data_IF_079800429197
#
_entry.id   IF_079800429197
#
_cell.length_a   1.000
_cell.length_b   1.000
_cell.length_c   1.000
_cell.angle_alpha   90.00
_cell.angle_beta   90.00
_cell.angle_gamma   90.00
#
_symmetry.space_group_name_H-M   'P 1'
#
loop_
_entity.id
_entity.type
_entity.pdbx_description
1 polymer ?
#
# COMPACT_ATOMS: atom_id res chain seq x y z
N UNK A 1 8.92 33.36 -7.22
CA UNK A 1 10.05 32.57 -5.95
C UNK A 1 10.46 31.90 -6.82
N UNK A 2 9.82 30.41 -7.65
CA UNK A 2 10.90 29.28 -8.76
C UNK A 2 10.59 29.71 -9.85
N UNK A 3 9.97 30.58 -10.63
CA UNK A 3 10.12 31.22 -12.00
C UNK A 3 11.02 32.15 -12.29
N UNK A 4 11.41 33.11 -10.84
CA UNK A 4 13.00 33.96 -10.99
C UNK A 4 13.89 33.10 -10.82
N UNK A 5 14.05 32.21 -10.14
CA UNK A 5 15.42 31.76 -9.92
C UNK A 5 15.44 30.72 -11.57
N UNK A 6 14.40 30.03 -12.24
CA UNK A 6 14.78 28.77 -13.32
C UNK A 6 14.54 29.75 -14.38
N UNK A 7 14.19 30.99 -14.68
CA UNK A 7 14.65 32.25 -15.43
C UNK A 7 15.00 33.04 -15.52
N UNK A 8 16.00 33.22 -14.60
CA UNK A 8 17.06 34.64 -14.45
C UNK A 8 17.46 35.00 -15.48
N UNK A 9 17.98 34.32 -16.38
CA UNK A 9 17.75 35.13 -17.81
C UNK A 9 17.04 36.24 -18.06
N UNK A 10 15.80 36.19 -17.60
CA UNK A 10 14.76 37.21 -18.22
C UNK A 10 14.56 38.35 -16.80
N UNK A 11 14.14 37.08 -15.79
CA UNK A 11 13.92 37.87 -14.67
C UNK A 11 15.52 37.97 -13.26
N UNK A 12 16.10 39.08 -13.90
CA UNK A 12 17.00 38.78 -12.81
C UNK A 12 16.78 39.37 -11.69
N UNK A 13 15.92 39.14 -11.02
CA UNK A 13 15.44 39.88 -9.50
C UNK A 13 15.63 38.50 -8.26
N UNK A 14 15.98 39.19 -7.07
CA UNK A 14 16.76 38.02 -5.77
C UNK A 14 15.36 37.98 -5.25
N UNK A 15 15.49 36.83 -4.30
CA UNK A 15 14.37 36.70 -3.19
C UNK A 15 15.24 36.29 -1.97
N UNK A 16 14.90 36.24 -0.56
CA UNK A 16 15.63 36.21 0.31
C UNK A 16 14.93 34.32 0.75
N UNK A 17 13.92 34.18 0.22
CA UNK A 17 12.90 32.76 0.14
C UNK A 17 14.19 31.51 0.04
N UNK A 18 14.30 30.68 1.20
CA UNK A 18 14.97 29.49 1.03
C UNK A 18 13.80 28.91 0.03
N UNK A 19 14.16 28.45 -0.87
CA UNK A 19 13.44 27.72 -1.75
C UNK A 19 13.16 25.87 -1.76
N UNK A 20 14.28 25.65 -0.61
CA UNK A 20 14.51 24.08 -0.23
C UNK A 20 13.73 24.03 1.08
N UNK A 21 12.72 24.88 1.42
CA UNK A 21 11.74 24.59 2.16
C UNK A 21 9.87 24.67 1.76
N UNK A 22 10.03 25.20 0.40
CA UNK A 22 8.84 25.29 -0.15
C UNK A 22 7.92 23.98 -0.36
N UNK A 23 8.09 23.09 -0.34
CA UNK A 23 7.61 21.80 0.26
C UNK A 23 7.64 21.35 1.36
N UNK A 24 7.34 21.78 2.39
CA UNK A 24 7.66 21.40 3.69
C UNK A 24 6.37 22.51 4.02
N UNK A 25 6.41 23.96 3.95
CA UNK A 25 5.73 24.89 3.87
C UNK A 25 4.30 24.72 2.86
N UNK A 26 4.21 24.35 2.00
CA UNK A 26 3.39 23.77 0.92
C UNK A 26 2.49 22.63 2.49
N UNK A 27 2.94 21.38 2.48
CA UNK A 27 2.93 20.38 3.21
C UNK A 27 1.85 20.68 4.44
N UNK A 28 2.63 22.27 5.40
CA UNK A 28 2.15 22.63 6.45
C UNK A 28 0.70 23.55 6.20
N UNK A 29 0.73 24.81 5.27
CA UNK A 29 -0.82 25.02 4.52
C UNK A 29 -1.53 23.80 4.50
N UNK A 30 -1.70 22.95 3.40
CA UNK A 30 -2.45 21.94 3.43
C UNK A 30 -2.79 21.19 4.77
N UNK A 31 -2.33 21.05 5.79
CA UNK A 31 -2.41 20.20 6.80
C UNK A 31 -3.35 21.51 7.93
N UNK A 32 -3.04 22.77 7.94
CA UNK A 32 -3.70 23.56 8.98
C UNK A 32 -5.10 24.12 8.16
N UNK A 33 -4.99 24.06 6.55
CA UNK A 33 -6.48 24.32 5.98
C UNK A 33 -7.20 23.30 6.02
N UNK A 34 -6.89 22.43 5.63
CA UNK A 34 -7.86 21.37 5.09
C UNK A 34 -7.60 20.99 4.03
N UNK A 35 -7.67 21.85 2.72
CA UNK A 35 -6.88 21.70 1.43
C UNK A 35 -5.95 21.50 1.44
N UNK A 36 -6.33 20.08 0.12
CA UNK A 36 -5.79 19.06 -0.55
C UNK A 36 -4.70 19.83 -1.52
N UNK A 37 -3.28 19.72 -1.59
CA UNK A 37 -2.66 20.10 -3.05
C UNK A 37 -3.08 19.28 -4.44
N UNK A 38 -3.30 19.69 -5.39
CA UNK A 38 -3.95 19.35 -6.30
C UNK A 38 -2.52 18.57 -7.09
N UNK A 39 -2.52 17.61 -7.60
CA UNK A 39 -1.41 16.64 -8.13
C UNK A 39 -0.88 17.58 -9.01
N UNK A 40 -1.51 18.41 -10.16
CA UNK A 40 -0.60 19.13 -11.17
C UNK A 40 -0.47 20.43 -10.88
N UNK A 41 -0.58 20.77 -9.40
CA UNK A 41 -0.17 22.23 -9.18
C UNK A 41 1.31 22.62 -9.48
N UNK A 42 1.86 23.27 -10.11
CA UNK A 42 2.90 24.02 -10.31
C UNK A 42 4.23 23.66 -9.01
N UNK A 43 5.56 23.36 -9.16
CA UNK A 43 6.22 23.06 -7.92
C UNK A 43 6.10 22.11 -6.76
N UNK A 44 4.71 22.11 -6.02
CA UNK A 44 4.26 21.59 -4.95
C UNK A 44 3.17 20.45 -5.01
N UNK A 45 2.78 19.94 -6.62
CA UNK A 45 1.87 19.27 -6.74
C UNK A 45 2.51 17.83 -6.88
N UNK A 46 2.38 16.68 -6.34
CA UNK A 46 2.93 15.47 -6.33
C UNK A 46 3.37 14.74 -7.79
N UNK A 47 2.78 15.72 -9.37
CA UNK A 47 3.28 15.11 -10.00
C UNK A 47 4.09 16.58 -10.85
N UNK A 48 5.02 17.20 -10.23
CA UNK A 48 5.92 18.62 -10.68
C UNK A 48 7.17 17.76 -11.26
N UNK A 49 7.25 16.55 -10.46
CA UNK A 49 8.77 15.95 -10.89
C UNK A 49 8.54 14.82 -10.71
N UNK A 50 8.06 14.32 -11.46
CA UNK A 50 7.32 13.05 -12.05
C UNK A 50 7.44 12.34 -13.52
N UNK A 51 7.89 11.14 -13.75
CA UNK A 51 8.27 11.28 -15.10
C UNK A 51 7.38 9.35 -15.87
N UNK A 52 6.87 9.65 -16.41
CA UNK A 52 5.77 8.55 -16.85
C UNK A 52 6.49 7.80 -17.96
N UNK A 53 6.43 8.77 -19.31
CA UNK A 53 6.37 7.84 -20.75
C UNK A 53 8.10 8.16 -21.01
N UNK A 54 7.88 6.32 -21.24
CA UNK A 54 9.30 5.95 -21.03
C UNK A 54 10.49 6.74 -22.23
N UNK A 55 10.43 7.89 -22.79
CA UNK A 55 11.25 8.16 -23.76
C UNK A 55 11.88 9.36 -22.62
N UNK A 56 10.57 9.82 -21.73
CA UNK A 56 11.26 11.21 -20.67
C UNK A 56 12.22 10.23 -19.44
N UNK A 57 11.70 9.29 -19.28
CA UNK A 57 12.58 7.83 -18.68
C UNK A 57 14.58 8.02 -19.03
N UNK A 58 13.92 7.53 -20.15
CA UNK A 58 15.22 7.53 -21.05
C UNK A 58 16.35 8.84 -20.90
N UNK A 59 15.62 9.60 -21.32
CA UNK A 59 16.55 11.20 -21.42
C UNK A 59 16.63 11.72 -19.76
N UNK A 60 16.00 11.22 -18.78
CA UNK A 60 16.19 11.33 -17.72
C UNK A 60 17.47 10.70 -17.04
N UNK A 61 17.41 9.44 -17.33
CA UNK A 61 18.63 9.23 -16.84
C UNK A 61 19.73 9.04 -17.64
N UNK A 62 19.87 9.69 -18.90
CA UNK A 62 21.22 10.27 -19.44
C UNK A 62 21.48 11.87 -18.86
N UNK A 63 20.28 12.59 -18.65
CA UNK A 63 20.75 14.13 -18.20
C UNK A 63 19.14 14.33 -17.64
N UNK A 64 19.26 14.46 -16.04
CA UNK A 64 18.20 15.17 -15.75
C UNK A 64 17.66 16.37 -16.24
N UNK A 65 18.57 17.11 -16.54
CA UNK A 65 18.60 18.90 -17.24
C UNK A 65 17.29 19.09 -18.96
N UNK A 66 16.83 17.34 -19.29
CA UNK A 66 16.44 17.72 -20.30
C UNK A 66 14.86 17.54 -20.28
N UNK A 67 14.39 17.93 -18.80
CA UNK A 67 13.06 17.39 -18.60
C UNK A 67 12.48 18.21 -17.69
N UNK A 68 13.59 18.61 -16.53
CA UNK A 68 13.62 19.29 -15.33
C UNK A 68 13.95 20.46 -15.07
N UNK A 69 13.60 21.64 -15.34
CA UNK A 69 14.08 22.76 -15.48
C UNK A 69 14.37 23.56 -14.29
N UNK A 70 13.87 22.56 -13.14
CA UNK A 70 14.48 22.98 -12.19
C UNK A 70 14.69 21.73 -11.59
N UNK A 71 15.32 21.44 -10.10
CA UNK A 71 15.97 19.90 -9.45
C UNK A 71 14.81 19.90 -7.92
N UNK A 72 14.37 18.26 -8.72
CA UNK A 72 13.36 18.49 -6.72
C UNK A 72 14.25 19.03 -5.89
N UNK A 73 15.35 18.82 -5.49
CA UNK A 73 16.51 19.30 -4.17
C UNK A 73 16.12 20.73 -4.02
N UNK A 74 15.77 21.75 -5.39
CA UNK A 74 16.13 22.78 -5.13
C UNK A 74 14.24 23.81 -4.47
N UNK A 75 13.34 22.55 -4.37
CA UNK A 75 11.86 23.31 -3.37
C UNK A 75 12.03 21.73 -2.25
N UNK A 76 13.14 21.43 -1.81
CA UNK A 76 13.18 20.61 -0.60
C UNK A 76 12.51 18.89 -0.81
N UNK A 77 12.53 18.29 -2.23
CA UNK A 77 12.43 16.90 -2.18
C UNK A 77 13.80 16.15 -2.91
N UNK A 78 13.68 14.82 -2.08
CA UNK A 78 15.01 14.20 -2.41
C UNK A 78 15.78 13.74 -3.55
N UNK A 79 14.77 13.38 -4.19
CA UNK A 79 15.21 12.93 -5.97
C UNK A 79 13.68 13.11 -6.42
N UNK A 80 13.82 12.77 -8.05
CA UNK A 80 12.54 12.77 -8.93
C UNK A 80 12.02 11.39 -8.51
N UNK A 81 10.70 11.48 -8.90
CA UNK A 81 9.56 9.89 -8.73
C UNK A 81 9.76 9.97 -10.16
N UNK A 82 10.33 8.61 -10.46
CA UNK A 82 9.85 7.40 -11.32
C UNK A 82 8.40 7.26 -11.23
N UNK A 83 7.09 7.44 -12.11
CA UNK A 83 6.14 7.22 -11.90
C UNK A 83 5.72 5.75 -12.89
N UNK A 84 4.87 4.85 -12.16
CA UNK A 84 4.83 3.80 -12.92
C UNK A 84 3.43 4.02 -13.53
N UNK A 85 3.62 3.83 -15.00
CA UNK A 85 2.42 3.86 -15.87
C UNK A 85 2.73 2.43 -17.27
N UNK A 86 2.07 2.47 -17.82
CA UNK A 86 1.98 1.54 -18.50
C UNK A 86 3.17 1.40 -20.06
N UNK A 87 3.74 3.08 -19.90
CA UNK A 87 4.93 2.62 -20.47
C UNK A 87 6.36 2.48 -19.90
N UNK A 88 5.78 1.99 -18.61
CA UNK A 88 7.19 2.07 -18.03
C UNK A 88 7.67 0.39 -18.53
N UNK A 89 9.01 0.26 -18.47
CA UNK A 89 9.70 -0.55 -18.92
C UNK A 89 10.28 -1.92 -17.56
N UNK A 90 10.62 -3.14 -17.95
CA UNK A 90 10.63 -3.93 -16.61
C UNK A 90 12.06 -3.44 -15.78
N UNK A 91 12.96 -2.97 -16.62
CA UNK A 91 14.12 -2.48 -15.57
C UNK A 91 13.65 -1.38 -14.50
N UNK A 92 12.95 0.00 -15.28
CA UNK A 92 12.30 0.72 -13.56
C UNK A 92 11.46 -0.27 -13.28
N UNK A 93 11.13 -1.03 -13.60
CA UNK A 93 9.90 -1.93 -12.45
C UNK A 93 10.52 -2.48 -12.02
N UNK A 94 11.91 -3.09 -11.89
CA UNK A 94 13.01 -4.25 -11.15
C UNK A 94 13.30 -2.60 -10.25
N UNK A 95 14.29 -1.43 -10.68
CA UNK A 95 14.57 -0.73 -9.70
C UNK A 95 13.56 -0.44 -8.52
N UNK A 96 12.06 0.22 -9.05
CA UNK A 96 11.54 0.51 -7.98
C UNK A 96 11.26 -0.05 -7.24
N UNK A 97 10.75 -1.83 -7.75
CA UNK A 97 10.48 -2.59 -6.20
C UNK A 97 11.82 -3.06 -5.73
N UNK A 98 13.11 -2.77 -6.20
CA UNK A 98 14.56 -2.49 -5.01
C UNK A 98 14.56 -1.46 -4.04
N UNK A 99 14.07 0.02 -4.48
CA UNK A 99 13.66 0.59 -3.93
C UNK A 99 12.94 0.46 -2.86
N UNK A 100 11.79 -0.07 -2.85
CA UNK A 100 10.48 -0.54 -2.18
C UNK A 100 11.02 -1.80 -1.30
N UNK A 101 12.16 -2.14 -1.60
CA UNK A 101 12.71 -3.21 -0.28
C UNK A 101 12.43 -4.93 -0.58
N UNK A 102 12.19 -4.87 -2.25
CA UNK A 102 11.63 -5.92 -2.95
C UNK A 102 12.71 -6.65 -4.01
N UNK A 103 13.51 -7.71 -3.67
CA UNK A 103 14.51 -8.89 -4.10
C UNK A 103 13.75 -9.82 -4.92
N UNK A 104 13.29 -9.21 -6.10
CA UNK A 104 12.72 -10.84 -6.87
C UNK A 104 13.81 -11.90 -7.66
N UNK A 105 13.66 -13.09 -7.55
CA UNK A 105 14.59 -13.99 -8.83
C UNK A 105 13.42 -13.52 -9.98
N UNK A 106 14.35 -13.73 -11.07
CA UNK A 106 13.97 -13.38 -12.60
C UNK A 106 12.56 -14.09 -12.98
N UNK A 107 12.26 -15.13 -12.42
CA UNK A 107 10.78 -15.25 -12.90
C UNK A 107 9.65 -15.20 -11.90
N UNK A 108 9.85 -14.34 -11.00
CA UNK A 108 8.73 -14.06 -9.70
C UNK A 108 8.74 -12.74 -10.43
N UNK A 109 10.00 -11.89 -10.87
CA UNK A 109 9.83 -10.56 -11.39
C UNK A 109 9.53 -10.64 -12.85
N UNK A 110 9.05 -11.98 -13.45
CA UNK A 110 8.59 -12.03 -15.22
C UNK A 110 6.94 -11.88 -14.91
N UNK A 111 6.96 -12.76 -13.56
CA UNK A 111 5.70 -13.11 -13.12
C UNK A 111 4.57 -11.51 -12.86
N UNK A 112 5.47 -10.68 -12.05
CA UNK A 112 4.53 -9.99 -11.25
C UNK A 112 5.12 -8.44 -12.36
N UNK A 113 5.83 -8.23 -13.51
CA UNK A 113 5.89 -7.39 -14.50
C UNK A 113 4.93 -7.40 -15.51
N UNK A 114 4.06 -9.34 -15.72
CA UNK A 114 2.99 -9.15 -16.45
C UNK A 114 1.70 -8.51 -15.80
N UNK A 115 1.73 -8.94 -14.30
CA UNK A 115 0.38 -8.26 -13.91
C UNK A 115 0.44 -6.67 -13.90
N UNK A 116 1.57 -6.42 -13.36
CA UNK A 116 1.58 -4.59 -13.58
C UNK A 116 0.99 -4.07 -14.70
N UNK A 117 1.70 -4.65 -15.73
CA UNK A 117 1.11 -4.33 -17.25
C UNK A 117 -0.33 -4.84 -17.39
N UNK A 118 -0.88 -5.56 -16.96
CA UNK A 118 -2.29 -5.52 -17.16
C UNK A 118 -3.45 -4.91 -16.17
N UNK A 119 -2.61 -4.35 -14.71
CA UNK A 119 -2.98 -2.93 -13.83
C UNK A 119 -2.33 -1.79 -14.76
N UNK A 120 -1.50 -1.26 -14.96
CA UNK A 120 -1.43 -0.23 -15.72
C UNK A 120 -1.80 -0.14 -16.66
N UNK A 121 -2.42 -1.14 -17.95
CA UNK A 121 -3.90 -0.73 -18.34
C UNK A 121 -5.22 -0.14 -18.38
N UNK A 122 -5.09 -0.81 -16.85
CA UNK A 122 -6.61 -0.48 -15.91
C UNK A 122 -6.85 1.27 -15.36
N UNK A 123 -5.17 1.57 -14.89
CA UNK A 123 -4.96 2.44 -14.14
C UNK A 123 -4.07 3.22 -14.59
N UNK A 124 -4.50 5.01 -14.82
CA UNK A 124 -3.39 5.75 -15.31
C UNK A 124 -1.78 5.74 -14.79
N UNK A 125 -2.57 5.96 -13.30
CA UNK A 125 -1.02 5.79 -12.30
C UNK A 125 -0.72 4.22 -11.60
N UNK A 126 0.43 3.65 -11.78
CA UNK A 126 0.12 2.95 -10.32
C UNK A 126 1.10 3.37 -9.15
N UNK A 127 0.66 3.15 -8.39
CA UNK A 127 0.72 3.87 -7.02
C UNK A 127 1.70 2.79 -6.46
N UNK A 128 3.17 3.40 -5.20
CA UNK A 128 4.11 2.24 -4.42
C UNK A 128 3.09 0.92 -3.86
N UNK A 129 1.94 1.70 -3.09
CA UNK A 129 1.03 0.54 -2.80
C UNK A 129 0.50 -0.24 -3.18
N UNK A 130 0.30 -0.21 -4.92
CA UNK A 130 -0.29 -1.41 -5.86
C UNK A 130 0.63 -1.91 -6.60
N UNK A 131 1.94 -1.51 -6.25
CA UNK A 131 3.81 -2.38 -6.22
C UNK A 131 3.52 -3.62 -5.46
N UNK A 132 3.77 -2.73 -3.90
CA UNK A 132 3.64 -3.65 -2.61
C UNK A 132 2.59 -4.50 -2.86
N UNK A 133 1.10 -4.03 -3.03
CA UNK A 133 0.17 -4.93 -3.27
C UNK A 133 0.33 -6.26 -4.10
N UNK A 134 0.91 -5.91 -5.74
CA UNK A 134 0.85 -6.99 -6.88
C UNK A 134 2.14 -7.62 -6.52
N UNK A 135 3.09 -7.12 -6.12
CA UNK A 135 4.22 -8.34 -5.17
C UNK A 135 3.78 -9.07 -4.20
N UNK A 136 3.54 -8.49 -3.49
CA UNK A 136 2.71 -8.93 -2.19
C UNK A 136 1.72 -9.99 -2.69
N UNK A 137 0.87 -9.99 -3.44
CA UNK A 137 0.18 -11.17 -4.12
C UNK A 137 0.44 -12.18 -4.94
N UNK A 138 2.08 -11.85 -5.43
CA UNK A 138 3.50 -12.44 -6.41
C UNK A 138 3.83 -13.64 -4.88
N UNK A 139 4.03 -13.24 -4.01
CA UNK A 139 5.12 -13.50 -2.08
C UNK A 139 3.35 -14.33 -1.94
N UNK A 140 2.19 -13.57 -1.36
CA UNK A 140 1.45 -14.17 -0.21
C UNK A 140 0.56 -15.51 -1.60
N UNK A 141 0.56 -15.70 -2.57
CA UNK A 141 -0.06 -17.15 -3.81
C UNK A 141 1.25 -18.23 -3.43
N UNK A 142 2.34 -17.74 -2.79
CA UNK A 142 3.11 -19.07 -2.57
C UNK A 142 3.31 -19.07 -0.83
N UNK A 143 2.57 -17.90 -0.14
CA UNK A 143 2.61 -18.85 1.24
C UNK A 143 1.45 -18.10 1.74
N UNK A 144 -0.11 -17.85 1.49
CA UNK A 144 -1.09 -17.80 2.57
C UNK A 144 -1.34 -19.34 3.19
N UNK A 145 -0.39 -19.19 4.34
CA UNK A 145 -0.55 -20.15 5.51
C UNK A 145 -1.94 -20.08 6.18
N UNK A 146 -2.53 -19.06 5.82
CA UNK A 146 -3.87 -18.75 6.48
C UNK A 146 -5.13 -18.91 5.45
N UNK A 147 -6.09 -19.20 5.47
CA UNK A 147 -7.23 -18.44 4.44
C UNK A 147 -8.69 -18.47 5.08
N UNK A 148 -9.20 -17.90 4.91
CA UNK A 148 -11.01 -17.94 4.68
C UNK A 148 -11.67 -18.68 3.94
N UNK A 149 -12.44 -19.64 4.35
CA UNK A 149 -13.03 -20.76 3.09
C UNK A 149 -14.81 -20.84 3.45
N UNK A 150 -15.15 -20.49 4.85
CA UNK A 150 -16.25 -19.82 4.71
C UNK A 150 -16.78 -19.07 6.27
N UNK A 151 -18.02 -18.38 6.09
CA UNK A 151 -18.18 -17.23 6.65
C UNK A 151 -19.73 -17.77 6.91
N UNK A 152 -20.26 -17.81 8.40
CA UNK A 152 -21.54 -18.02 8.68
C UNK A 152 -21.52 -16.81 9.80
N UNK A 153 -22.49 -16.20 9.67
CA UNK A 153 -22.93 -15.18 10.95
C UNK A 153 -24.76 -15.25 11.09
N UNK A 154 -24.73 -15.10 12.62
CA UNK A 154 -25.91 -14.50 12.79
C UNK A 154 -26.38 -13.38 13.90
N UNK A 155 -26.69 -12.32 13.66
CA UNK A 155 -26.96 -10.90 14.13
C UNK A 155 -28.04 -10.19 13.71
N UNK A 156 -28.65 -9.71 14.60
CA UNK A 156 -29.73 -8.79 14.33
C UNK A 156 -30.69 -8.23 15.65
N UNK A 157 -30.67 -6.77 15.61
CA UNK A 157 -31.49 -6.72 16.85
C UNK A 157 -32.44 -7.49 17.82
N UNK A 158 -31.85 -7.60 19.04
CA UNK A 158 -32.12 -8.47 20.08
C UNK A 158 -31.31 -10.20 20.37
N UNK A 159 -30.76 -9.99 19.23
CA UNK A 159 -29.76 -11.26 18.96
C UNK A 159 -29.02 -11.16 19.00
N UNK A 160 -28.36 -12.34 20.04
CA UNK A 160 -26.57 -12.46 20.42
C UNK A 160 -25.59 -12.43 19.27
N UNK A 161 -24.94 -11.54 18.59
CA UNK A 161 -24.12 -11.82 17.62
C UNK A 161 -23.12 -13.31 17.67
N UNK A 162 -23.13 -13.59 16.63
CA UNK A 162 -22.48 -15.22 16.54
C UNK A 162 -21.38 -15.04 15.02
N UNK A 163 -20.27 -15.84 15.27
CA UNK A 163 -19.86 -16.15 14.09
C UNK A 163 -19.60 -17.98 14.30
N UNK A 164 -19.73 -18.65 12.88
CA UNK A 164 -19.18 -19.85 12.23
C UNK A 164 -18.13 -19.39 11.14
N UNK A 165 -16.89 -19.66 11.58
CA UNK A 165 -15.67 -19.68 10.63
C UNK A 165 -15.14 -21.10 10.26
N UNK A 166 -14.65 -21.03 8.81
CA UNK A 166 -13.42 -21.87 8.60
C UNK A 166 -12.83 -21.39 7.82
N UNK A 167 -11.53 -22.10 8.70
CA UNK A 167 -10.02 -21.58 7.69
C UNK A 167 -9.25 -22.45 7.43
N UNK A 168 -8.28 -22.20 6.10
CA UNK A 168 -7.48 -23.45 5.97
C UNK A 168 -6.23 -23.35 6.50
N UNK A 169 -5.66 -23.81 7.20
CA UNK A 169 -4.34 -22.88 7.87
C UNK A 169 -3.44 -24.55 7.44
N UNK A 170 -1.96 -24.21 6.76
CA UNK A 170 -1.40 -25.30 6.26
C UNK A 170 -2.05 -25.84 5.56
N UNK A 171 -2.93 -25.95 4.69
CA UNK A 171 -3.60 -27.22 3.72
C UNK A 171 -4.62 -27.77 4.88
N UNK A 172 -4.95 -27.50 6.09
CA UNK A 172 -6.07 -28.23 6.81
C UNK A 172 -7.22 -27.32 7.02
N UNK A 173 -8.43 -27.71 7.06
CA UNK A 173 -9.59 -26.70 6.99
C UNK A 173 -9.97 -27.03 8.74
N UNK A 174 -10.27 -26.00 9.27
CA UNK A 174 -10.26 -25.95 11.10
C UNK A 174 -11.80 -25.03 11.23
N UNK A 175 -12.48 -24.97 11.73
CA UNK A 175 -13.73 -24.33 11.89
C UNK A 175 -13.84 -24.32 13.36
N UNK A 176 -14.60 -22.90 13.96
CA UNK A 176 -14.73 -22.57 15.02
C UNK A 176 -16.04 -21.45 15.18
N UNK A 177 -17.05 -21.54 16.49
CA UNK A 177 -17.62 -20.72 16.68
C UNK A 177 -17.40 -19.85 18.04
N UNK A 178 -17.78 -18.32 17.59
CA UNK A 178 -17.97 -17.53 18.91
C UNK A 178 -18.55 -16.61 18.90
N UNK A 179 -19.24 -16.16 19.98
CA UNK A 179 -19.66 -14.86 20.20
C UNK A 179 -19.59 -13.45 20.37
N UNK A 180 -19.81 -12.37 20.07
CA UNK A 180 -19.07 -10.75 19.96
C UNK A 180 -19.59 -10.28 20.51
N UNK A 181 -19.77 -9.21 21.10
CA UNK A 181 -20.64 -7.61 21.36
C UNK A 181 -21.13 -7.38 20.02
N UNK A 182 -20.09 -7.73 18.65
CA UNK A 182 -20.86 -7.04 16.84
C UNK A 182 -20.27 -8.26 16.55
N UNK A 183 -20.61 -8.33 15.33
CA UNK A 183 -20.50 -9.78 14.05
C UNK A 183 -19.13 -9.47 13.37
N UNK A 184 -17.97 -8.10 13.91
CA UNK A 184 -16.94 -8.05 13.14
C UNK A 184 -16.02 -8.79 14.65
N UNK A 185 -16.35 -8.27 15.85
CA UNK A 185 -16.43 -9.22 17.26
C UNK A 185 -15.87 -10.49 17.24
N UNK A 186 -17.28 -11.19 16.81
CA UNK A 186 -17.88 -12.53 16.71
C UNK A 186 -16.74 -13.28 15.96
N UNK A 187 -16.61 -12.76 14.51
CA UNK A 187 -15.69 -12.72 13.63
C UNK A 187 -13.87 -12.92 13.79
N UNK A 188 -13.89 -12.20 14.86
CA UNK A 188 -12.11 -11.78 15.12
C UNK A 188 -11.99 -12.87 16.20
N UNK A 189 -13.46 -13.30 17.05
CA UNK A 189 -12.61 -14.05 18.17
C UNK A 189 -12.50 -15.37 17.61
N UNK A 190 -13.34 -15.78 16.43
CA UNK A 190 -13.47 -17.08 15.93
C UNK A 190 -11.89 -17.46 15.24
N UNK A 191 -11.35 -16.19 14.76
CA UNK A 191 -10.21 -16.24 14.24
C UNK A 191 -8.88 -16.32 14.89
N UNK A 192 -9.01 -15.70 16.47
CA UNK A 192 -8.57 -15.85 17.41
C UNK A 192 -8.24 -17.32 18.33
N UNK A 193 -9.91 -17.97 17.88
CA UNK A 193 -9.99 -19.39 18.47
C UNK A 193 -9.37 -20.42 17.46
N UNK A 194 -9.21 -20.44 16.14
CA UNK A 194 -8.75 -20.98 14.89
C UNK A 194 -7.07 -21.11 15.01
N UNK A 195 -6.88 -19.70 15.29
CA UNK A 195 -5.26 -19.38 15.03
C UNK A 195 -4.99 -18.48 16.40
N UNK A 196 -4.42 -19.43 17.80
CA UNK A 196 -4.36 -18.65 18.73
C UNK A 196 -2.81 -17.51 18.58
N UNK A 197 -2.76 -16.34 19.02
CA UNK A 197 -1.85 -15.63 18.31
C UNK A 197 -1.99 -14.25 19.99
N UNK A 198 -1.12 -13.61 20.02
CA UNK A 198 -0.55 -12.70 21.39
C UNK A 198 -1.29 -10.83 20.36
N UNK A 199 -1.21 -11.22 19.09
CA UNK A 199 -1.41 -9.85 18.50
C UNK A 199 -2.56 -8.92 18.77
N UNK A 200 -1.99 -7.73 18.89
CA UNK A 200 -3.45 -7.04 19.85
C UNK A 200 -4.08 -6.00 18.43
N UNK A 201 -5.31 -5.50 18.58
CA UNK A 201 -6.06 -5.03 17.19
C UNK A 201 -5.98 -3.65 17.69
N UNK A 202 -5.07 -2.71 16.66
CA UNK A 202 -4.65 -1.37 16.88
C UNK A 202 -5.67 -0.35 15.65
N UNK A 203 -6.02 -1.26 14.88
CA UNK A 203 -6.87 -0.13 13.84
C UNK A 203 -7.92 -1.52 13.11
N UNK A 204 -8.81 -0.85 13.15
CA UNK A 204 -9.95 -1.37 12.61
C UNK A 204 -10.69 -0.22 11.66
N UNK A 205 -10.39 -0.51 10.19
CA UNK A 205 -11.11 1.14 9.37
C UNK A 205 -12.02 0.41 7.96
N UNK A 206 -13.17 0.96 7.91
CA UNK A 206 -14.11 0.43 7.10
C UNK A 206 -13.90 1.36 5.67
N UNK A 207 -14.04 1.31 4.80
CA UNK A 207 -14.38 2.48 3.69
C UNK A 207 -15.29 1.61 2.09
N UNK A 208 -16.56 2.81 1.93
CA UNK A 208 -16.71 2.73 0.55
C UNK A 208 -15.73 2.80 -0.66
N UNK A 209 -15.65 1.74 -1.17
CA UNK A 209 -14.53 2.37 -2.79
C UNK A 209 -15.66 2.74 -3.62
N UNK A 210 -17.29 2.26 -3.98
CA UNK A 210 -17.97 2.56 -4.67
C UNK A 210 -18.89 3.11 -4.33
N UNK A 211 -19.86 3.75 -5.33
CA UNK A 211 -21.49 4.11 -4.78
C UNK A 211 -21.75 3.31 -5.22
N UNK A 212 -23.07 2.98 -5.30
CA UNK A 212 -24.40 1.55 -5.34
C UNK A 212 -24.72 1.11 -4.65
N UNK A 213 -25.59 0.18 -4.98
CA UNK A 213 -26.05 -1.42 -3.79
C UNK A 213 -25.32 -2.42 -3.71
N UNK A 214 -23.97 -2.45 -4.66
CA UNK A 214 -23.27 -3.41 -4.80
C UNK A 214 -22.24 -2.75 -4.50
N UNK A 215 -21.63 -1.34 -3.81
CA UNK A 215 -20.63 -1.10 -3.27
C UNK A 215 -19.65 -1.47 -2.41
N UNK A 216 -18.11 -1.59 -3.52
CA UNK A 216 -17.09 -2.90 -2.50
C UNK A 216 -16.66 -2.67 -1.65
N UNK A 217 -16.90 -3.14 0.04
CA UNK A 217 -16.29 -2.69 1.26
C UNK A 217 -14.80 -2.93 1.23
N UNK A 218 -13.90 -1.98 1.42
CA UNK A 218 -12.47 -1.44 1.35
C UNK A 218 -12.29 -1.91 3.26
N UNK A 219 -11.32 -2.69 3.97
CA UNK A 219 -10.95 -2.87 5.08
C UNK A 219 -9.68 -3.29 5.71
N UNK A 220 -8.74 -2.30 6.16
CA UNK A 220 -7.95 -2.02 6.70
C UNK A 220 -7.74 -2.48 8.29
N UNK A 221 -7.24 -3.73 8.45
CA UNK A 221 -6.73 -4.48 10.30
C UNK A 221 -5.31 -4.13 10.39
N UNK A 222 -4.93 -2.96 11.68
CA UNK A 222 -3.79 -2.99 11.73
C UNK A 222 -3.36 -4.39 13.05
N UNK A 223 -2.48 -4.97 13.12
CA UNK A 223 -2.31 -5.96 14.25
C UNK A 223 -0.95 -5.66 14.62
N UNK A 224 -0.79 -5.35 15.71
CA UNK A 224 0.72 -5.12 16.54
C UNK A 224 0.84 -6.63 17.23
N UNK A 225 1.99 -6.94 17.43
CA UNK A 225 2.76 -7.98 18.45
C UNK A 225 4.09 -8.08 18.57
N UNK A 226 4.80 -7.83 20.20
CA UNK A 226 5.98 -7.37 19.96
C UNK A 226 7.29 -6.14 20.04
N UNK A 227 5.92 -4.85 20.02
CA UNK A 227 6.08 -3.49 19.25
C UNK A 227 6.06 -3.12 17.75
N UNK A 228 5.53 -5.13 17.57
CA UNK A 228 5.54 -5.11 15.60
C UNK A 228 4.53 -4.77 14.84
N UNK A 229 3.90 -4.17 14.23
CA UNK A 229 2.84 -3.49 13.45
C UNK A 229 2.91 -4.35 11.85
N UNK A 230 1.99 -4.43 11.68
CA UNK A 230 1.35 -5.05 10.18
C UNK A 230 -0.26 -4.35 10.06
N UNK A 231 -0.30 -4.18 8.60
CA UNK A 231 -1.48 -3.94 8.56
C UNK A 231 -1.93 -5.03 6.80
N UNK A 232 -3.31 -5.86 7.32
CA UNK A 232 -4.18 -6.54 6.27
C UNK A 232 -4.75 -5.99 5.70
N UNK A 233 -5.41 -6.02 5.05
CA UNK A 233 -6.39 -5.61 3.91
C UNK A 233 -7.01 -6.38 3.10
N UNK A 234 -8.56 -5.99 2.78
CA UNK A 234 -9.72 -6.76 2.86
C UNK A 234 -10.55 -6.21 1.96
N UNK A 235 -11.01 -6.81 0.46
CA UNK A 235 -11.86 -6.28 -0.27
C UNK A 235 -13.32 -7.03 -0.69
N UNK A 236 -14.04 -7.12 -0.25
CA UNK A 236 -15.67 -7.85 -1.02
C UNK A 236 -16.79 -7.13 -0.78
N UNK A 237 -17.40 -7.35 -1.39
CA UNK A 237 -18.96 -6.58 -1.23
C UNK A 237 -19.58 -6.82 -0.16
N UNK A 238 -19.19 -7.52 0.42
CA UNK A 238 -19.93 -8.27 1.74
C UNK A 238 -18.55 -7.92 2.86
N UNK A 239 -19.28 -6.83 3.57
CA UNK A 239 -18.28 -6.28 4.97
C UNK A 239 -17.77 -7.38 6.01
N UNK A 240 -18.30 -7.89 5.91
CA UNK A 240 -18.11 -9.19 7.34
C UNK A 240 -16.60 -9.93 6.58
N UNK A 241 -16.60 -10.60 5.01
CA UNK A 241 -16.05 -11.13 4.49
C UNK A 241 -14.85 -10.29 4.64
N UNK A 242 -14.68 -9.34 3.70
CA UNK A 242 -13.79 -8.29 3.86
C UNK A 242 -12.64 -8.45 5.16
N UNK A 243 -13.70 -8.18 6.26
CA UNK A 243 -12.90 -7.64 7.58
C UNK A 243 -12.39 -9.22 7.90
N UNK A 244 -13.27 -10.35 8.01
CA UNK A 244 -12.30 -11.48 8.04
C UNK A 244 -10.81 -11.72 7.14
N UNK A 245 -11.02 -11.68 5.65
CA UNK A 245 -9.62 -11.13 4.96
C UNK A 245 -9.03 -10.68 5.29
N UNK A 246 -9.37 -9.25 6.21
CA UNK A 246 -8.17 -8.22 6.31
C UNK A 246 -7.56 -8.30 7.28
N UNK A 247 -8.12 -9.35 8.37
CA UNK A 247 -7.24 -9.58 9.64
C UNK A 247 -7.04 -10.98 9.16
N UNK A 248 -7.09 -11.92 8.18
CA UNK A 248 -6.53 -12.88 8.22
C UNK A 248 -5.16 -12.38 7.54
N UNK A 249 -5.28 -11.70 6.45
CA UNK A 249 -3.90 -10.74 5.70
C UNK A 249 -3.16 -10.49 6.69
N UNK A 250 -3.62 -9.67 7.99
CA UNK A 250 -2.62 -9.18 8.71
C UNK A 250 -1.81 -10.32 9.17
N UNK A 251 -2.60 -11.12 9.74
CA UNK A 251 -2.24 -12.33 10.53
C UNK A 251 -1.01 -13.07 9.62
N UNK A 252 -1.06 -13.13 8.32
CA UNK A 252 -0.73 -13.86 7.29
C UNK A 252 1.05 -13.07 7.24
N UNK A 253 1.03 -11.54 7.19
CA UNK A 253 1.88 -10.69 7.19
C UNK A 253 2.57 -10.61 8.39
N UNK A 254 2.43 -10.53 9.61
CA UNK A 254 2.96 -10.84 10.83
C UNK A 254 3.67 -12.27 11.03
N UNK A 255 3.34 -13.84 10.91
CA UNK A 255 3.78 -14.57 10.55
C UNK A 255 4.96 -14.60 9.74
N UNK A 256 5.01 -13.68 8.77
CA UNK A 256 6.18 -13.69 7.74
C UNK A 256 7.68 -12.59 8.50
N UNK A 257 6.81 -11.68 9.24
CA UNK A 257 7.62 -10.52 10.37
C UNK A 257 8.45 -11.58 11.70
N UNK A 258 7.75 -12.61 12.02
CA UNK A 258 8.00 -13.49 12.90
C UNK A 258 9.66 -14.47 12.25
N UNK A 259 9.22 -14.97 11.52
CA UNK A 259 10.07 -15.90 11.05
C UNK A 259 11.39 -15.20 10.17
N UNK A 260 11.39 -13.90 9.61
CA UNK A 260 12.53 -13.15 9.04
C UNK A 260 13.15 -12.61 10.53
N UNK A 261 12.81 -12.62 11.83
CA UNK A 261 13.67 -12.36 12.70
C UNK A 261 14.09 -13.62 13.23
N UNK A 262 13.90 -14.98 13.03
CA UNK A 262 14.75 -16.15 13.88
C UNK A 262 15.87 -16.01 13.28
N UNK A 263 17.00 -15.92 14.01
CA UNK A 263 18.03 -15.85 13.19
C UNK A 263 18.42 -17.30 12.83
N UNK A 264 18.64 -18.20 11.52
CA UNK A 264 18.61 -19.71 11.17
C UNK A 264 19.87 -19.93 12.38
N UNK A 265 19.31 -20.78 13.16
CA UNK A 265 20.04 -21.73 14.19
C UNK A 265 21.31 -21.84 13.30
N UNK A 266 22.54 -21.57 13.26
CA UNK A 266 23.68 -21.94 12.38
C UNK A 266 24.09 -23.24 13.37
N UNK A 267 23.43 -24.28 12.88
CA UNK A 267 24.31 -25.93 13.45
C UNK A 267 25.78 -25.91 13.45
N UNK A 268 26.76 -25.90 14.65
CA UNK A 268 27.90 -25.59 14.88
C UNK A 268 28.32 -27.52 14.37
#
# INVERSE_FOLDING_TARGET
VMALRARNDLLPYETNIRTENIMKASRLVSAVTGFVVQPNKAVVGANAFAHEAGIHQDGMLKHSGTYEIMTPESVGLSKSTLVMGKHSGRHAFKTKLSELGYNLGDNALNDAFGRFKDLADKKKEVFDEDLIALVDDAVARRNERIRVTKLHLTCGIGVRPSAKLELEIDGERNSATADGDGPVDAVFRCIGKLFPHQAGLQLFQIQAVTEGTDAQADVIVRLEENGRSVNGHGADTDTMVASARAYVNALNKLLVKREKTAPAALSA
#
